data_IF_572446222105
#
_entry.id   IF_572446222105
#
_cell.length_a   1.000
_cell.length_b   1.000
_cell.length_c   1.000
_cell.angle_alpha   90.00
_cell.angle_beta   90.00
_cell.angle_gamma   90.00
#
_symmetry.space_group_name_H-M   'P 1'
#
loop_
_entity.id
_entity.type
_entity.pdbx_description
1 polymer ?
#
# COMPACT_ATOMS: atom_id res chain seq x y z
N UNK A 1 2.55 7.80 34.64
CA UNK A 1 3.27 5.74 34.22
C UNK A 1 2.41 5.70 33.76
N UNK A 2 2.56 4.79 32.30
CA UNK A 2 1.61 4.11 31.83
C UNK A 2 1.90 2.73 32.21
N UNK A 3 0.86 2.28 32.80
CA UNK A 3 0.71 0.52 32.67
C UNK A 3 0.74 -0.09 31.93
N UNK A 4 2.04 -1.06 31.93
CA UNK A 4 2.70 -1.84 31.11
C UNK A 4 1.67 -3.08 30.59
N UNK A 5 1.74 -2.80 29.63
CA UNK A 5 0.53 -4.00 28.48
C UNK A 5 1.04 -5.62 29.13
N UNK A 6 -0.02 -6.23 29.24
CA UNK A 6 0.71 -7.98 29.55
C UNK A 6 0.08 -8.55 28.13
N UNK A 7 1.05 -8.92 27.34
CA UNK A 7 1.11 -9.74 26.36
C UNK A 7 0.46 -11.31 26.70
N UNK A 8 -0.41 -12.09 26.51
CA UNK A 8 -0.25 -12.96 26.13
C UNK A 8 0.35 -14.15 25.52
N UNK A 9 0.85 -15.36 25.72
CA UNK A 9 1.90 -16.12 24.40
C UNK A 9 0.43 -16.94 23.79
N UNK A 10 1.01 -17.35 22.69
CA UNK A 10 0.52 -18.25 21.52
C UNK A 10 -0.09 -19.35 21.38
N UNK A 11 -1.29 -19.93 21.73
CA UNK A 11 -1.61 -21.16 22.14
C UNK A 11 -2.04 -22.37 21.09
N UNK A 12 -2.38 -21.81 20.20
CA UNK A 12 -2.58 -22.76 18.61
C UNK A 12 -3.84 -22.53 18.24
N UNK A 13 -5.12 -21.47 19.16
CA UNK A 13 -6.25 -21.05 18.78
C UNK A 13 -6.72 -19.72 18.46
N UNK A 14 -5.23 -19.07 16.98
CA UNK A 14 -5.60 -17.93 16.26
C UNK A 14 -5.56 -18.00 14.94
N UNK A 15 -6.23 -18.73 14.11
CA UNK A 15 -7.00 -18.70 12.38
C UNK A 15 -7.47 -17.97 12.36
N UNK A 16 -8.03 -17.14 13.17
CA UNK A 16 -8.99 -15.71 13.40
C UNK A 16 -8.38 -14.26 13.50
N UNK A 17 -7.17 -14.28 14.46
CA UNK A 17 -5.99 -13.82 14.49
C UNK A 17 -5.34 -13.22 13.54
N UNK A 18 -5.30 -14.05 12.65
CA UNK A 18 -4.17 -14.02 11.70
C UNK A 18 -4.35 -13.32 10.58
N UNK A 19 -4.94 -12.55 10.48
CA UNK A 19 -5.21 -11.56 9.19
C UNK A 19 -3.95 -11.11 8.85
N UNK A 20 -3.11 -11.27 7.61
CA UNK A 20 -1.42 -10.52 7.88
C UNK A 20 -1.58 -9.93 6.25
N UNK A 21 -1.18 -8.44 7.02
CA UNK A 21 -0.89 -7.86 5.48
C UNK A 21 0.50 -8.55 4.97
N UNK A 22 0.73 -8.49 4.00
CA UNK A 22 2.01 -9.32 2.96
C UNK A 22 2.76 -7.96 2.33
N UNK A 23 3.62 -8.42 2.73
CA UNK A 23 5.36 -7.16 2.18
C UNK A 23 5.80 -8.32 1.43
N UNK A 24 5.64 -7.93 -0.22
CA UNK A 24 6.20 -8.79 -0.85
C UNK A 24 8.26 -9.10 -0.37
N UNK A 25 8.29 -10.20 -0.25
CA UNK A 25 10.20 -10.25 0.06
C UNK A 25 11.16 -9.04 -0.55
N UNK A 26 10.50 -9.52 -1.66
CA UNK A 26 11.53 -8.76 -3.33
C UNK A 26 11.78 -7.00 -2.52
N UNK A 27 10.55 -6.53 -1.89
CA UNK A 27 11.02 -4.67 -1.64
C UNK A 27 12.16 -4.96 -0.44
N UNK A 28 12.36 -6.12 0.50
CA UNK A 28 13.09 -5.63 1.42
C UNK A 28 14.48 -6.36 1.34
N UNK A 29 14.60 -7.26 -0.03
CA UNK A 29 15.60 -8.04 -0.54
C UNK A 29 16.48 -7.56 -1.24
N UNK A 30 15.64 -6.57 -2.25
CA UNK A 30 16.21 -6.24 -3.80
C UNK A 30 16.67 -4.93 -3.61
N UNK A 31 18.04 -4.81 -4.08
CA UNK A 31 18.16 -3.69 -3.78
C UNK A 31 17.64 -2.36 -4.58
N UNK A 32 16.97 -3.03 -5.96
CA UNK A 32 16.49 -1.87 -6.34
C UNK A 32 15.28 -0.74 -5.02
N UNK A 33 15.13 -1.74 -4.11
CA UNK A 33 14.07 -1.25 -3.57
C UNK A 33 14.81 -0.70 -1.85
N UNK A 34 16.15 -1.06 -2.01
CA UNK A 34 16.67 -0.45 -0.29
C UNK A 34 16.36 1.01 -0.25
N UNK A 35 16.28 2.09 -1.37
CA UNK A 35 15.92 3.09 -0.85
C UNK A 35 14.74 4.10 -0.32
N UNK A 36 13.60 2.59 -0.50
CA UNK A 36 12.30 2.70 0.27
C UNK A 36 12.59 2.82 1.72
N UNK A 37 11.72 3.78 2.44
CA UNK A 37 11.06 3.43 3.84
C UNK A 37 10.24 2.38 3.85
N UNK A 38 10.75 2.05 5.65
CA UNK A 38 9.76 0.75 5.73
C UNK A 38 8.63 0.80 5.91
N UNK A 39 7.89 2.19 6.10
CA UNK A 39 6.92 2.36 5.59
C UNK A 39 6.64 2.44 4.58
N UNK A 40 7.07 2.84 3.42
CA UNK A 40 6.46 2.58 2.17
C UNK A 40 6.51 1.67 1.64
N UNK A 41 7.18 0.78 1.82
CA UNK A 41 6.81 -1.33 1.54
C UNK A 41 5.76 -1.63 2.56
N UNK A 42 5.29 -1.13 4.01
CA UNK A 42 4.09 -1.48 4.23
C UNK A 42 2.60 -1.09 3.45
N UNK A 43 3.06 0.38 3.30
CA UNK A 43 2.04 0.81 2.27
C UNK A 43 1.49 0.08 0.89
N UNK A 44 2.86 -0.09 0.13
CA UNK A 44 2.83 -0.59 -0.96
C UNK A 44 1.95 -2.60 -0.77
N UNK A 45 2.28 -2.94 0.49
CA UNK A 45 1.85 -4.38 0.81
C UNK A 45 -0.01 -4.14 1.49
N UNK A 46 -0.44 -2.62 1.99
CA UNK A 46 -1.36 -2.26 2.14
C UNK A 46 -2.31 -2.05 1.07
N UNK A 47 -1.63 -1.76 -0.47
CA UNK A 47 -2.75 -1.13 -1.43
C UNK A 47 -2.99 -2.17 -2.48
N UNK A 48 -1.86 -3.94 -2.15
CA UNK A 48 -1.93 -4.54 -2.87
C UNK A 48 -3.02 -5.39 -2.12
N UNK A 49 -3.29 -5.48 -1.10
CA UNK A 49 -4.80 -6.01 -0.09
C UNK A 49 -5.86 -4.95 -0.81
N UNK A 50 -5.81 -3.81 -0.95
CA UNK A 50 -7.04 -3.06 -1.30
C UNK A 50 -6.87 -3.30 -2.56
N UNK A 51 -6.35 -3.46 -3.70
CA UNK A 51 -6.14 -4.04 -5.32
C UNK A 51 -6.73 -4.95 -5.18
N UNK A 52 -6.52 -6.06 -4.79
CA UNK A 52 -7.32 -7.91 -4.73
C UNK A 52 -8.88 -7.28 -4.25
N UNK A 53 -9.19 -6.52 -3.33
CA UNK A 53 -10.37 -6.36 -3.11
C UNK A 53 -11.14 -5.36 -4.35
N UNK A 54 -10.72 -4.38 -4.64
CA UNK A 54 -11.00 -3.88 -5.87
C UNK A 54 -11.18 -4.41 -7.18
N UNK A 55 -9.96 -5.34 -7.68
CA UNK A 55 -10.44 -6.39 -8.37
C UNK A 55 -11.63 -7.40 -8.18
N UNK A 56 -12.04 -8.12 -7.09
CA UNK A 56 -13.13 -8.67 -6.46
C UNK A 56 -14.28 -8.25 -6.86
N UNK A 57 -14.21 -6.57 -6.94
CA UNK A 57 -15.62 -5.85 -7.21
C UNK A 57 -15.45 -5.26 -8.48
N UNK A 58 -14.40 -5.81 -8.98
CA UNK A 58 -14.52 -4.99 -11.20
C UNK A 58 -14.37 -3.80 -10.91
N UNK A 59 -13.77 -3.48 -10.37
CA UNK A 59 -12.58 -2.33 -10.23
C UNK A 59 -12.07 -1.91 -11.04
N UNK A 60 -11.91 -1.85 -12.50
CA UNK A 60 -11.40 -1.73 -13.63
C UNK A 60 -11.64 -0.65 -14.28
N UNK A 61 -10.46 -0.44 -15.15
CA UNK A 61 -11.22 1.05 -16.14
C UNK A 61 -11.26 0.55 -17.87
N UNK A 62 -11.39 0.77 -18.56
CA UNK A 62 -11.52 0.44 -19.91
C UNK A 62 -10.49 -0.44 -20.61
N UNK A 63 -9.11 0.17 -20.04
CA UNK A 63 -8.01 -1.22 -20.20
C UNK A 63 -8.17 -2.27 -19.90
N UNK A 64 -9.07 -2.39 -19.00
CA UNK A 64 -9.01 -3.60 -17.79
C UNK A 64 -8.46 -3.72 -16.68
N UNK A 65 -7.15 -2.56 -16.41
CA UNK A 65 -6.57 -2.35 -15.03
C UNK A 65 -6.78 -1.71 -13.73
N UNK A 66 -6.74 -2.59 -12.82
CA UNK A 66 -7.54 -2.28 -11.46
C UNK A 66 -6.82 -0.96 -10.82
N UNK A 67 -7.58 0.10 -10.61
CA UNK A 67 -7.41 0.92 -9.99
C UNK A 67 -8.33 0.64 -8.09
N UNK A 68 -7.18 1.67 -7.08
CA UNK A 68 -7.77 2.17 -5.99
C UNK A 68 -8.41 3.13 -5.65
N UNK A 69 -8.77 3.59 -4.60
CA UNK A 69 -9.61 5.07 -3.82
C UNK A 69 -8.65 4.25 -2.66
N UNK A 70 -7.28 5.60 -2.30
CA UNK A 70 -6.77 5.51 -1.18
C UNK A 70 -5.98 6.36 -0.76
N UNK A 71 -7.33 7.79 0.21
CA UNK A 71 -7.00 8.85 0.26
C UNK A 71 -5.78 8.89 1.16
N UNK A 72 -5.55 10.08 1.62
CA UNK A 72 -4.52 10.38 2.38
C UNK A 72 -4.91 10.55 3.96
N UNK A 73 -6.22 10.59 4.14
CA UNK A 73 -6.78 10.48 5.36
C UNK A 73 -7.09 9.10 5.73
N UNK A 74 -7.33 7.73 4.84
CA UNK A 74 -6.83 6.03 4.99
C UNK A 74 -5.37 6.10 5.36
N UNK A 75 -4.80 6.55 4.75
CA UNK A 75 -3.18 6.44 5.05
C UNK A 75 -2.98 7.07 6.11
N UNK A 76 -3.07 7.79 6.87
CA UNK A 76 -2.62 8.53 8.02
C UNK A 76 -3.92 7.75 9.18
N UNK A 77 -4.60 7.40 8.77
CA UNK A 77 -5.41 6.63 9.76
C UNK A 77 -4.94 4.88 10.03
N UNK A 78 -4.52 4.39 9.01
CA UNK A 78 -4.09 2.79 8.66
C UNK A 78 -2.06 3.08 9.52
N UNK A 79 -1.85 4.34 9.02
CA UNK A 79 -0.03 4.21 9.36
C UNK A 79 0.09 4.96 11.17
N UNK A 80 -0.91 5.20 11.15
CA UNK A 80 -1.46 6.69 12.35
C UNK A 80 -0.30 7.61 12.13
N UNK A 81 -0.20 8.10 10.97
CA UNK A 81 0.77 9.31 10.36
C UNK A 81 -0.06 10.35 10.37
N UNK A 82 1.18 11.88 10.00
CA UNK A 82 0.49 12.95 9.55
C UNK A 82 0.62 13.41 8.92
N UNK A 83 -0.25 14.12 7.78
CA UNK A 83 0.03 14.41 6.37
C UNK A 83 0.85 14.34 5.69
N UNK A 84 1.90 15.32 6.28
CA UNK A 84 3.50 15.33 5.53
C UNK A 84 4.01 13.84 5.61
N UNK A 85 4.12 12.89 6.58
CA UNK A 85 4.78 11.38 6.28
C UNK A 85 3.59 10.65 5.71
N UNK A 86 2.52 10.75 5.62
CA UNK A 86 1.66 10.55 4.53
C UNK A 86 1.67 10.49 2.58
N UNK A 87 1.76 11.80 3.04
CA UNK A 87 2.60 12.62 1.32
C UNK A 87 3.85 12.19 1.15
N UNK A 88 4.67 12.24 2.30
CA UNK A 88 6.18 11.66 1.93
C UNK A 88 5.75 10.12 1.65
N UNK A 89 5.69 9.04 1.94
CA UNK A 89 5.29 8.12 1.15
C UNK A 89 4.41 7.45 0.31
N UNK A 90 3.76 8.35 -0.01
CA UNK A 90 2.92 8.52 -1.48
C UNK A 90 4.51 8.83 -2.47
N UNK A 91 4.99 9.71 -2.16
CA UNK A 91 5.83 10.47 -3.18
C UNK A 91 6.85 9.00 -3.28
N UNK A 92 7.72 8.89 -2.17
CA UNK A 92 8.32 7.32 -2.37
C UNK A 92 7.66 6.32 -3.74
N UNK A 93 6.41 6.21 -3.23
CA UNK A 93 6.24 5.30 -4.53
C UNK A 93 6.09 5.86 -5.80
N UNK A 94 5.38 6.96 -5.89
CA UNK A 94 4.92 7.53 -7.31
C UNK A 94 5.60 7.54 -8.41
N UNK A 95 5.26 7.15 -9.52
CA UNK A 95 6.28 7.60 -10.73
C UNK A 95 6.74 8.58 -11.40
N UNK A 96 5.92 9.47 -10.82
CA UNK A 96 6.14 11.01 -10.77
C UNK A 96 7.55 11.99 -10.59
N UNK A 97 7.71 10.98 -8.92
CA UNK A 97 8.89 11.55 -7.61
C UNK A 97 9.74 10.53 -6.81
N UNK A 98 8.69 9.27 -7.65
CA UNK A 98 9.66 8.07 -6.39
C UNK A 98 10.28 7.03 -7.52
N UNK A 99 10.12 5.95 -7.34
CA UNK A 99 10.33 4.80 -7.80
C UNK A 99 9.51 4.00 -8.86
N UNK A 100 8.01 4.51 -8.75
CA UNK A 100 6.93 4.47 -9.65
C UNK A 100 6.53 2.63 -9.53
N UNK A 101 6.23 2.75 -8.29
CA UNK A 101 5.23 1.00 -7.75
C UNK A 101 3.66 1.31 -7.76
N UNK A 102 4.00 2.95 -7.71
CA UNK A 102 2.35 3.20 -7.84
C UNK A 102 2.26 4.70 -9.35
N UNK A 103 0.87 4.41 -10.11
CA UNK A 103 0.57 5.41 -10.50
C UNK A 103 -0.70 6.54 -9.34
N UNK A 104 -0.70 7.65 -9.58
CA UNK A 104 -2.03 8.70 -8.82
C UNK A 104 -2.28 9.66 -10.37
N UNK A 105 -3.73 9.27 -10.64
CA UNK A 105 -4.57 9.73 -11.39
C UNK A 105 -5.46 10.71 -10.95
N UNK A 106 -5.62 12.41 -11.28
CA UNK A 106 -5.96 13.34 -10.25
C UNK A 106 -7.38 13.19 -11.40
N UNK A 107 -8.42 13.21 -11.50
CA UNK A 107 -9.50 13.31 -12.02
C UNK A 107 -10.30 14.20 -12.36
N UNK A 108 -9.99 15.71 -11.51
CA UNK A 108 -10.58 16.85 -11.56
C UNK A 108 -11.11 16.96 -9.85
N UNK A 109 -11.80 18.58 -9.57
CA UNK A 109 -12.04 18.93 -8.48
C UNK A 109 -13.26 18.01 -8.04
N UNK A 110 -13.32 17.70 -6.30
CA UNK A 110 -13.97 17.25 -5.98
C UNK A 110 -14.33 15.28 -6.25
N UNK A 111 -13.45 14.71 -7.46
CA UNK A 111 -12.91 13.35 -8.30
C UNK A 111 -11.72 12.65 -6.72
N UNK A 112 -12.31 11.69 -6.11
CA UNK A 112 -10.94 10.49 -5.40
C UNK A 112 -10.07 10.58 -6.45
N UNK A 113 -8.60 10.68 -6.30
CA UNK A 113 -7.15 10.28 -6.74
C UNK A 113 -7.35 8.71 -7.22
N UNK A 114 -7.38 8.49 -8.24
CA UNK A 114 -7.27 7.14 -8.48
C UNK A 114 -5.96 6.70 -8.64
N UNK A 115 -5.72 5.42 -8.05
CA UNK A 115 -4.14 5.06 -7.61
C UNK A 115 -3.97 3.61 -8.45
N UNK A 116 -2.83 3.73 -8.97
CA UNK A 116 -2.78 1.91 -9.97
C UNK A 116 -1.74 1.25 -9.18
N UNK A 117 -1.63 0.68 -9.09
CA UNK A 117 -0.49 -0.50 -8.02
C UNK A 117 0.18 -1.57 -9.18
N UNK A 118 1.18 -0.71 -9.57
CA UNK A 118 1.99 -1.34 -10.40
C UNK A 118 3.27 -2.85 -10.17
N UNK A 119 3.39 -4.37 -11.07
CA UNK A 119 3.87 -4.97 -10.67
C UNK A 119 4.93 -5.11 -10.82
N UNK A 120 5.86 -4.49 -10.03
CA UNK A 120 7.13 -4.92 -9.59
C UNK A 120 8.25 -6.48 -10.70
N UNK A 121 7.67 -7.19 -10.48
CA UNK A 121 7.86 -8.32 -10.87
C UNK A 121 7.19 -8.74 -12.59
N UNK A 122 6.15 -7.45 -12.93
CA UNK A 122 5.75 -7.82 -14.59
C UNK A 122 6.83 -7.75 -15.35
N UNK A 123 6.87 -8.33 -16.38
CA UNK A 123 7.68 -8.41 -17.37
C UNK A 123 7.40 -7.26 -18.41
N UNK A 124 8.03 -6.34 -18.78
CA UNK A 124 7.81 -5.52 -19.75
C UNK A 124 6.82 -5.75 -20.58
N UNK A 125 5.46 -5.47 -20.70
CA UNK A 125 4.67 -5.66 -22.15
C UNK A 125 5.15 -5.01 -23.07
N UNK A 126 6.40 -5.42 -24.21
CA UNK A 126 6.56 -4.83 -25.30
C UNK A 126 5.50 -4.60 -26.33
#
# INVERSE_FOLDING_TARGET
MGEAQHFPYYYGYESEQFTFYRIPKLLVTDERFQGLSTDAKLLYGLMLDRMSLSLKNGWLDEQGRVYIYFPAEEIMSVLHCRSEKASKLLAELDSKKGIGLIERVRKGQGKPTTIYVKNFAGTPSF
#
